data_IF_868821283639
#
_entry.id   IF_868821283639
#
_cell.length_a   1.000
_cell.length_b   1.000
_cell.length_c   1.000
_cell.angle_alpha   90.00
_cell.angle_beta   90.00
_cell.angle_gamma   90.00
#
_symmetry.space_group_name_H-M   'P 1'
#
loop_
_entity.id
_entity.type
_entity.pdbx_description
1 polymer ?
#
# COMPACT_ATOMS: atom_id res chain seq x y z
N UNK A 1 -25.35 -43.01 -37.11
CA UNK A 1 -24.58 -42.63 -35.70
C UNK A 1 -23.54 -42.01 -36.50
N UNK A 2 -23.30 -40.73 -36.02
CA UNK A 2 -22.15 -39.96 -35.92
C UNK A 2 -21.97 -38.66 -35.00
N UNK A 3 -21.84 -38.18 -34.05
CA UNK A 3 -22.07 -37.13 -33.12
C UNK A 3 -20.45 -35.83 -33.88
N UNK A 4 -21.17 -34.79 -33.30
CA UNK A 4 -20.33 -33.83 -33.35
C UNK A 4 -20.85 -32.96 -32.18
N UNK A 5 -20.15 -33.10 -31.19
CA UNK A 5 -20.35 -31.76 -30.35
C UNK A 5 -19.77 -30.72 -30.23
N UNK A 6 -19.71 -29.17 -30.71
CA UNK A 6 -18.98 -28.43 -30.98
C UNK A 6 -18.64 -27.90 -29.21
N UNK A 7 -17.58 -28.48 -28.71
CA UNK A 7 -17.34 -28.03 -27.59
C UNK A 7 -16.80 -26.73 -27.90
N UNK A 8 -17.41 -25.27 -27.05
CA UNK A 8 -16.65 -24.04 -27.61
C UNK A 8 -14.77 -23.99 -26.65
N UNK A 9 -13.72 -24.01 -27.15
CA UNK A 9 -12.70 -23.65 -26.47
C UNK A 9 -13.01 -22.63 -26.05
N UNK A 10 -12.40 -22.09 -24.37
CA UNK A 10 -12.58 -20.94 -23.59
C UNK A 10 -11.85 -19.92 -24.81
N UNK A 11 -12.45 -18.99 -25.59
CA UNK A 11 -11.24 -17.91 -25.96
C UNK A 11 -10.96 -17.10 -24.92
N UNK A 12 -9.42 -16.80 -25.17
CA UNK A 12 -8.07 -16.70 -24.04
C UNK A 12 -8.43 -14.98 -24.63
N UNK A 13 -7.81 -14.07 -23.27
CA UNK A 13 -7.94 -12.53 -22.81
C UNK A 13 -7.98 -12.29 -23.96
N UNK A 14 -8.13 -11.11 -24.75
CA UNK A 14 -7.99 -10.10 -25.83
C UNK A 14 -6.47 -10.00 -25.52
N UNK A 15 -5.67 -9.54 -26.57
CA UNK A 15 -4.54 -8.76 -26.82
C UNK A 15 -4.59 -7.67 -25.78
N UNK A 16 -5.82 -7.04 -25.79
CA UNK A 16 -5.28 -5.62 -25.43
C UNK A 16 -5.73 -5.60 -23.47
N UNK A 17 -6.68 -6.76 -22.99
CA UNK A 17 -6.67 -7.59 -21.68
C UNK A 17 -5.47 -7.77 -20.89
N UNK A 18 -4.45 -8.39 -22.03
CA UNK A 18 -2.87 -9.61 -21.77
C UNK A 18 -2.29 -7.93 -21.67
N UNK A 19 -2.27 -7.25 -22.30
CA UNK A 19 -1.14 -6.61 -22.22
C UNK A 19 -2.03 -4.98 -21.03
N UNK A 20 -3.12 -5.26 -20.47
CA UNK A 20 -3.26 -4.51 -19.16
C UNK A 20 -2.42 -5.65 -18.06
N UNK A 21 -2.80 -6.68 -18.37
CA UNK A 21 -2.36 -7.56 -17.47
C UNK A 21 -0.58 -7.32 -17.06
N UNK A 22 -0.11 -7.39 -18.26
CA UNK A 22 1.68 -6.76 -18.26
C UNK A 22 1.74 -5.65 -17.44
N UNK A 23 1.33 -4.96 -18.04
CA UNK A 23 1.21 -3.08 -17.12
C UNK A 23 1.26 -3.55 -15.52
N UNK A 24 0.46 -4.26 -15.27
CA UNK A 24 -0.07 -4.33 -13.92
C UNK A 24 1.45 -4.78 -12.99
N UNK A 25 1.72 -6.08 -13.76
CA UNK A 25 2.59 -7.15 -13.22
C UNK A 25 4.10 -6.24 -12.93
N UNK A 26 3.87 -5.46 -14.07
CA UNK A 26 5.64 -4.37 -14.33
C UNK A 26 5.22 -3.39 -13.75
N UNK A 27 4.29 -2.75 -12.82
CA UNK A 27 4.14 -1.48 -11.76
C UNK A 27 4.28 -2.23 -10.41
N UNK A 28 3.80 -3.58 -10.28
CA UNK A 28 4.07 -4.18 -9.51
C UNK A 28 5.69 -4.74 -8.44
N UNK A 29 5.93 -5.02 -9.69
CA UNK A 29 7.45 -5.34 -9.57
C UNK A 29 8.48 -4.16 -9.90
N UNK A 30 8.30 -3.02 -10.19
CA UNK A 30 8.63 -1.56 -10.00
C UNK A 30 8.81 -1.03 -8.94
N UNK A 31 6.99 -1.31 -8.20
CA UNK A 31 6.88 -0.58 -6.86
C UNK A 31 7.55 -1.69 -5.85
N UNK A 32 7.74 -2.76 -5.91
CA UNK A 32 8.63 -3.53 -5.29
C UNK A 32 10.19 -3.60 -5.06
N UNK A 33 11.02 -3.66 -6.44
CA UNK A 33 12.20 -3.88 -6.93
C UNK A 33 13.16 -2.97 -6.42
N UNK A 34 12.58 -1.40 -7.14
CA UNK A 34 13.13 -0.05 -7.02
C UNK A 34 13.86 -0.10 -5.17
N UNK A 35 12.39 -0.12 -4.71
CA UNK A 35 12.27 0.65 -3.33
C UNK A 35 12.32 2.10 -3.61
N UNK A 36 12.42 2.57 -4.69
CA UNK A 36 12.41 4.09 -4.65
C UNK A 36 11.05 4.93 -4.25
N UNK A 37 11.67 5.53 -3.35
CA UNK A 37 10.88 6.74 -2.26
C UNK A 37 9.92 5.56 -1.05
N UNK A 38 10.73 4.66 -0.92
CA UNK A 38 9.72 3.69 0.26
C UNK A 38 9.46 4.76 1.85
N UNK A 39 8.85 5.00 1.98
CA UNK A 39 8.91 5.79 3.31
C UNK A 39 8.60 4.76 4.79
N UNK A 40 8.31 3.42 4.13
CA UNK A 40 8.27 2.59 4.98
C UNK A 40 9.59 1.41 5.51
N UNK A 41 9.70 1.34 6.46
CA UNK A 41 11.08 -0.19 6.37
C UNK A 41 10.04 -1.26 7.83
N UNK A 42 10.39 -2.07 7.16
CA UNK A 42 9.51 -3.21 8.19
C UNK A 42 11.16 -4.14 8.34
N UNK A 43 11.10 -4.09 9.85
CA UNK A 43 12.45 -5.35 10.19
C UNK A 43 11.81 -6.45 10.41
N UNK A 44 12.55 -7.60 9.74
CA UNK A 44 12.05 -9.55 10.06
C UNK A 44 13.50 -9.89 10.57
N UNK A 45 13.58 -10.19 11.81
CA UNK A 45 15.07 -11.67 11.49
C UNK A 45 16.27 -10.87 11.29
N UNK A 46 16.40 -9.53 11.99
CA UNK A 46 17.13 -8.52 11.33
C UNK A 46 17.50 -8.04 10.36
N UNK A 47 16.82 -8.26 9.20
CA UNK A 47 16.85 -7.78 7.63
C UNK A 47 16.01 -6.72 7.99
N UNK A 48 16.46 -5.47 7.16
CA UNK A 48 15.23 -4.33 6.79
C UNK A 48 14.83 -4.45 5.24
N UNK A 49 13.31 -4.58 5.08
CA UNK A 49 12.81 -4.55 4.01
C UNK A 49 11.67 -3.16 3.99
N UNK A 50 12.03 -2.30 2.87
CA UNK A 50 11.14 -1.46 2.52
C UNK A 50 10.10 -1.63 1.64
N UNK A 51 9.62 -0.47 2.28
CA UNK A 51 7.38 -1.08 1.58
C UNK A 51 7.56 0.91 0.89
N UNK A 52 5.86 0.79 0.77
CA UNK A 52 5.70 1.88 0.62
C UNK A 52 3.99 1.85 1.23
N UNK A 53 4.17 3.05 2.31
CA UNK A 53 2.92 3.16 2.91
C UNK A 53 1.64 3.38 1.98
N UNK A 54 1.15 3.71 1.15
CA UNK A 54 -0.01 4.05 0.21
C UNK A 54 0.01 2.34 -0.25
N UNK A 55 0.75 1.53 -0.75
CA UNK A 55 0.53 -0.13 -1.08
C UNK A 55 -0.37 -0.69 0.46
N UNK A 56 0.63 -0.43 1.46
CA UNK A 56 -0.21 -1.08 3.22
C UNK A 56 -1.38 -0.69 3.17
N UNK A 57 -1.57 0.96 3.09
CA UNK A 57 -2.77 1.12 3.67
C UNK A 57 -4.08 0.74 2.44
N UNK A 58 -3.75 0.31 1.65
CA UNK A 58 -4.78 -0.09 0.57
C UNK A 58 -4.77 -0.98 0.65
N UNK A 59 -3.86 -2.45 1.48
CA UNK A 59 -3.75 -3.92 0.96
C UNK A 59 -3.64 -4.31 2.34
N UNK A 60 -3.18 -3.59 2.91
CA UNK A 60 -2.39 -4.34 4.67
C UNK A 60 -2.63 -3.34 5.62
N UNK A 61 -4.42 -3.00 5.78
CA UNK A 61 -4.21 -1.72 6.40
C UNK A 61 -4.01 -2.15 7.95
N UNK A 62 -4.52 -3.12 8.89
CA UNK A 62 -3.85 -3.82 10.01
C UNK A 62 -2.83 -3.57 10.35
N UNK A 63 -1.82 -3.88 9.93
CA UNK A 63 -0.12 -4.46 9.23
C UNK A 63 0.33 -2.79 9.43
N UNK A 64 -0.52 -1.61 8.50
CA UNK A 64 -0.10 -0.57 8.38
C UNK A 64 -0.38 0.61 9.88
N UNK A 65 -1.30 0.21 10.88
CA UNK A 65 -1.65 0.47 11.97
C UNK A 65 -0.53 0.38 12.85
N UNK A 66 0.14 -0.23 12.77
CA UNK A 66 1.11 -0.88 13.52
C UNK A 66 2.19 -0.06 13.33
N UNK A 67 2.59 0.25 11.94
CA UNK A 67 3.96 1.57 11.81
C UNK A 67 4.12 2.34 13.27
N UNK A 68 5.00 2.89 13.76
CA UNK A 68 5.28 4.12 14.60
C UNK A 68 6.31 4.62 13.58
N UNK A 69 6.55 5.81 13.38
CA UNK A 69 7.07 6.77 12.49
C UNK A 69 7.61 6.08 10.94
N UNK A 70 6.39 5.31 10.31
CA UNK A 70 7.26 4.37 9.37
C UNK A 70 7.72 3.58 9.57
N UNK A 71 8.24 3.05 10.88
CA UNK A 71 8.77 2.36 10.82
C UNK A 71 8.10 0.94 11.81
N UNK A 72 8.39 -0.58 11.60
CA UNK A 72 7.92 -2.16 12.56
C UNK A 72 8.82 -2.76 12.12
N UNK A 73 8.61 -3.11 13.72
CA UNK A 73 9.79 -4.26 13.75
C UNK A 73 9.31 -5.47 14.02
N UNK A 74 8.97 -6.68 13.48
CA UNK A 74 8.59 -8.35 13.42
C UNK A 74 9.04 -9.08 13.95
N UNK A 75 8.59 -9.41 15.24
CA UNK A 75 9.27 -10.44 16.29
C UNK A 75 9.05 -11.71 15.17
N UNK A 76 9.79 -12.85 15.83
CA UNK A 76 9.34 -14.23 15.48
C UNK A 76 8.87 -14.50 13.56
N UNK A 77 9.04 -13.39 12.76
CA UNK A 77 8.74 -13.34 11.20
C UNK A 77 10.22 -13.59 11.01
N UNK A 78 9.96 -14.72 10.44
CA UNK A 78 11.82 -14.68 9.01
C UNK A 78 11.57 -13.47 7.97
N UNK A 79 12.61 -13.23 7.53
CA UNK A 79 12.98 -12.27 6.21
C UNK A 79 12.25 -12.78 5.23
N UNK A 80 12.01 -14.37 5.14
CA UNK A 80 11.57 -15.03 3.31
C UNK A 80 10.16 -14.52 3.64
N UNK A 81 9.50 -14.61 4.80
CA UNK A 81 8.05 -15.10 4.74
C UNK A 81 7.64 -13.55 4.38
N UNK A 82 8.19 -12.09 5.29
CA UNK A 82 7.83 -11.16 5.22
C UNK A 82 8.01 -10.78 3.43
N UNK A 83 9.40 -10.81 3.08
CA UNK A 83 9.20 -10.83 1.90
C UNK A 83 8.10 -11.40 0.68
N UNK A 84 7.52 -12.85 0.90
CA UNK A 84 6.95 -13.39 0.24
C UNK A 84 5.03 -12.64 0.46
N UNK A 85 4.94 -11.93 1.89
CA UNK A 85 3.37 -11.32 2.31
C UNK A 85 3.67 -9.86 1.46
N UNK A 86 4.91 -9.43 1.38
CA UNK A 86 5.10 -8.32 0.36
C UNK A 86 4.56 -8.72 -0.67
N UNK A 87 5.86 -9.50 -1.50
CA UNK A 87 5.22 -9.99 -3.20
C UNK A 87 3.36 -10.22 -3.38
N UNK A 88 2.78 -10.47 -2.26
CA UNK A 88 1.59 -10.43 -2.83
C UNK A 88 1.06 -9.85 -2.77
N UNK A 89 1.55 -8.55 -1.49
CA UNK A 89 0.41 -7.01 -1.15
C UNK A 89 0.85 -6.58 -2.65
N UNK A 90 1.88 -6.52 -3.29
CA UNK A 90 2.25 -5.72 -4.34
C UNK A 90 1.69 -6.81 -5.86
N UNK A 91 1.68 -7.75 -6.11
CA UNK A 91 0.99 -8.98 -7.19
C UNK A 91 0.32 -9.32 -7.16
N UNK A 92 -0.71 -9.56 -6.43
CA UNK A 92 -1.81 -10.34 -6.42
C UNK A 92 -3.20 -9.46 -6.93
N UNK A 93 -3.74 -10.52 -7.43
CA UNK A 93 -5.21 -10.01 -7.82
C UNK A 93 -6.51 -10.28 -7.02
N UNK A 94 -6.45 -10.62 -5.81
CA UNK A 94 -6.73 -11.39 -5.22
C UNK A 94 -7.36 -9.82 -4.02
N UNK A 95 -8.41 -10.45 -3.69
CA UNK A 95 -8.74 -9.61 -1.97
C UNK A 95 -7.83 -10.63 -0.76
N UNK A 96 -7.15 -9.71 0.23
CA UNK A 96 -5.97 -9.86 1.42
C UNK A 96 -6.66 -9.65 2.36
N UNK A 97 -7.85 -9.57 2.62
CA UNK A 97 -8.27 -9.49 4.07
C UNK A 97 -8.14 -10.56 5.47
N UNK A 98 -8.01 -12.05 4.32
CA UNK A 98 -7.72 -13.18 5.12
C UNK A 98 -6.05 -13.46 5.57
N UNK A 99 -5.63 -12.69 4.47
CA UNK A 99 -4.10 -13.18 4.23
C UNK A 99 -3.43 -12.08 5.17
N UNK A 100 -3.83 -11.36 5.26
CA UNK A 100 -3.84 -10.26 6.52
C UNK A 100 -3.82 -10.53 7.68
N UNK A 101 -5.00 -11.39 8.20
CA UNK A 101 -5.17 -11.42 9.12
C UNK A 101 -4.51 -12.59 10.10
N UNK A 102 -4.15 -13.26 9.16
CA UNK A 102 -3.49 -14.42 9.34
C UNK A 102 -1.97 -14.13 9.32
N UNK A 103 -0.82 -13.25 8.87
CA UNK A 103 -0.22 -12.49 9.02
C UNK A 103 -0.19 -11.66 10.04
N UNK A 104 -0.75 -11.57 10.55
CA UNK A 104 -1.09 -10.42 12.05
C UNK A 104 -1.43 -11.50 12.95
N UNK A 105 -2.24 -12.34 12.83
CA UNK A 105 -2.00 -13.55 13.86
C UNK A 105 -0.79 -13.91 14.18
N UNK A 106 0.28 -14.56 13.41
CA UNK A 106 1.31 -14.82 13.26
C UNK A 106 2.19 -14.30 13.99
N UNK A 107 2.66 -12.96 13.86
CA UNK A 107 3.36 -11.41 14.50
C UNK A 107 2.87 -11.79 16.76
N UNK A 108 1.53 -12.13 16.49
CA UNK A 108 1.02 -12.31 17.96
C UNK A 108 1.21 -13.52 18.43
N UNK A 109 1.32 -14.94 17.86
CA UNK A 109 1.87 -15.71 18.13
C UNK A 109 3.41 -16.05 18.74
N UNK A 110 4.34 -15.77 17.78
CA UNK A 110 5.47 -14.99 18.44
C UNK A 110 5.86 -14.32 19.50
N UNK A 111 4.98 -13.64 19.91
CA UNK A 111 4.87 -12.68 20.65
C UNK A 111 4.57 -13.36 22.09
N UNK A 112 3.77 -14.28 21.79
CA UNK A 112 3.02 -14.63 23.05
C UNK A 112 4.46 -15.92 23.49
N UNK A 113 4.71 -16.69 22.60
CA UNK A 113 5.50 -17.69 23.01
C UNK A 113 6.83 -17.51 23.77
N UNK A 114 7.29 -15.88 23.45
CA UNK A 114 8.02 -15.66 24.73
C UNK A 114 7.72 -15.32 25.80
N UNK A 115 6.41 -14.97 25.99
CA UNK A 115 6.10 -14.57 26.99
C UNK A 115 5.43 -15.78 28.21
N UNK A 116 5.40 -17.13 27.78
CA UNK A 116 4.85 -18.32 28.42
C UNK A 116 6.16 -19.18 29.48
N UNK A 117 7.16 -18.36 28.97
CA UNK A 117 8.67 -18.63 29.24
C UNK A 117 9.03 -17.62 30.49
N UNK A 118 7.94 -16.81 30.50
CA UNK A 118 8.48 -15.69 32.01
C UNK A 118 7.46 -15.53 32.89
N UNK A 119 6.56 -15.97 32.81
CA UNK A 119 5.30 -16.12 33.61
C UNK A 119 5.36 -17.63 34.57
N UNK A 120 6.74 -17.29 35.23
CA UNK A 120 6.36 -17.36 36.99
C UNK A 120 7.26 -16.52 38.29
N UNK A 121 6.10 -15.48 38.83
CA UNK A 121 6.16 -14.36 39.39
C UNK A 121 6.02 -12.93 38.81
N UNK A 122 5.01 -11.88 39.06
CA UNK A 122 4.03 -11.96 40.44
C UNK A 122 3.15 -11.17 40.35
N UNK A 123 2.09 -11.28 40.69
CA UNK A 123 0.66 -10.71 41.13
C UNK A 123 1.21 -9.18 41.65
N UNK A 124 0.47 -8.20 40.96
CA UNK A 124 0.27 -6.74 41.82
C UNK A 124 -0.83 -6.01 40.97
N UNK A 125 -1.80 -5.63 41.53
CA UNK A 125 -2.93 -4.86 41.49
C UNK A 125 -2.24 -3.41 41.91
N UNK A 126 -3.23 -2.79 40.89
CA UNK A 126 -2.87 -1.05 41.15
C UNK A 126 -4.06 0.14 39.89
N UNK A 127 -4.95 0.03 40.30
CA UNK A 127 -5.96 1.37 39.64
C UNK A 127 -5.48 2.49 39.77
N UNK A 128 -5.46 3.50 38.65
CA UNK A 128 -5.81 5.20 38.65
C UNK A 128 -6.39 5.33 37.51
N UNK A 129 -7.07 6.48 37.81
CA UNK A 129 -8.57 7.44 36.75
C UNK A 129 -6.91 8.26 36.11
N UNK A 130 -7.97 8.43 34.55
CA UNK A 130 -8.54 9.41 33.96
C UNK A 130 -7.51 10.76 33.01
N UNK A 131 -7.45 10.98 32.04
CA UNK A 131 -7.89 11.60 31.02
C UNK A 131 -7.41 13.36 31.13
N UNK A 132 -7.71 13.78 29.90
CA UNK A 132 -8.06 14.31 28.93
C UNK A 132 -6.47 14.93 27.73
N UNK A 133 -7.37 15.57 26.11
CA UNK A 133 -6.80 16.32 25.38
C UNK A 133 -5.93 15.53 23.85
N UNK A 134 -6.07 16.30 23.10
CA UNK A 134 -6.63 17.02 22.19
C UNK A 134 -7.45 16.53 20.61
N UNK A 135 -8.31 17.51 20.44
CA UNK A 135 -8.70 17.20 19.25
C UNK A 135 -8.87 18.41 18.18
N UNK A 136 -7.82 18.38 17.52
CA UNK A 136 -8.00 19.36 16.20
C UNK A 136 -7.43 18.93 15.24
N UNK A 137 -8.59 18.08 14.44
CA UNK A 137 -8.60 17.73 12.59
C UNK A 137 -9.26 18.69 11.95
N UNK A 138 -8.65 19.26 10.95
CA UNK A 138 -9.39 20.15 10.48
C UNK A 138 -9.93 19.57 9.14
N UNK A 139 -11.54 20.08 8.90
CA UNK A 139 -12.63 19.52 7.66
C UNK A 139 -12.07 19.66 6.55
N UNK A 140 -11.91 18.14 6.30
CA UNK A 140 -11.61 17.80 4.90
C UNK A 140 -12.58 17.81 4.16
N UNK A 141 -13.99 17.91 4.47
CA UNK A 141 -15.26 17.56 4.19
C UNK A 141 -15.79 18.32 2.56
N UNK A 142 -15.15 19.59 2.73
CA UNK A 142 -15.48 20.42 1.33
C UNK A 142 -14.80 20.25 0.08
N UNK A 143 -13.62 19.71 0.36
CA UNK A 143 -13.08 19.61 -1.00
C UNK A 143 -13.48 17.90 -2.00
N UNK A 144 -14.24 17.56 -1.20
CA UNK A 144 -14.71 16.36 -1.73
C UNK A 144 -15.90 16.21 -2.97
N UNK A 145 -16.44 17.84 -3.04
CA UNK A 145 -17.19 17.54 -4.16
C UNK A 145 -17.56 18.29 -5.41
N UNK A 146 -16.00 18.49 -5.40
CA UNK A 146 -15.39 19.11 -6.96
C UNK A 146 -14.92 18.17 -8.14
N UNK A 147 -14.24 17.41 -7.61
CA UNK A 147 -14.08 16.12 -8.47
C UNK A 147 -14.88 14.74 -8.42
N UNK A 148 -15.65 14.71 -8.47
CA UNK A 148 -16.71 13.70 -8.28
C UNK A 148 -17.27 14.11 -9.92
N UNK A 149 -16.33 13.74 -10.82
CA UNK A 149 -16.38 13.83 -11.91
C UNK A 149 -17.35 12.57 -12.53
N UNK A 150 -18.72 11.82 -12.60
CA UNK A 150 -18.82 10.82 -12.38
C UNK A 150 -18.24 9.77 -13.61
N UNK A 151 -17.35 9.65 -14.00
CA UNK A 151 -17.09 8.82 -15.05
C UNK A 151 -16.77 7.40 -14.17
N UNK A 152 -17.64 6.23 -14.65
CA UNK A 152 -17.29 5.32 -13.78
C UNK A 152 -16.32 4.44 -14.30
N UNK A 153 -15.13 4.81 -13.98
CA UNK A 153 -13.23 4.68 -14.14
C UNK A 153 -13.58 2.86 -13.56
N UNK A 154 -13.13 1.87 -15.10
CA UNK A 154 -13.32 0.78 -14.37
C UNK A 154 -12.19 0.00 -14.29
N UNK A 155 -11.89 -0.74 -13.05
CA UNK A 155 -10.47 -0.43 -12.61
C UNK A 155 -10.31 -2.36 -13.62
N UNK A 156 -9.13 -2.24 -13.85
CA UNK A 156 -8.88 -3.68 -14.57
C UNK A 156 -8.16 -4.79 -13.28
N UNK A 157 -8.24 -4.46 -12.76
CA UNK A 157 -7.84 -5.32 -10.90
C UNK A 157 -8.57 -4.69 -9.72
N UNK A 158 -8.56 -5.74 -8.81
CA UNK A 158 -8.87 -5.21 -7.40
C UNK A 158 -7.34 -4.26 -7.11
N UNK A 159 -6.03 -4.49 -6.98
CA UNK A 159 -5.29 -3.88 -6.61
C UNK A 159 -5.43 -2.58 -7.13
N UNK A 160 -6.06 -2.73 -8.64
CA UNK A 160 -6.39 -1.07 -9.36
C UNK A 160 -7.56 -0.56 -8.97
N UNK A 161 -8.38 -1.05 -8.26
CA UNK A 161 -9.41 -0.78 -7.09
C UNK A 161 -9.08 0.11 -6.06
N UNK A 162 -7.97 -1.22 -5.28
CA UNK A 162 -7.70 -0.64 -4.18
C UNK A 162 -6.81 0.74 -4.24
N UNK A 163 -5.58 0.65 -5.04
CA UNK A 163 -5.11 2.07 -5.26
C UNK A 163 -6.08 3.47 -5.96
N UNK A 164 -7.41 3.21 -6.11
CA UNK A 164 -7.92 3.95 -6.97
C UNK A 164 -9.04 4.23 -5.39
N UNK A 165 -9.20 3.73 -4.84
CA UNK A 165 -10.05 3.70 -3.66
C UNK A 165 -9.20 4.60 -2.46
N UNK A 166 -7.60 4.31 -2.67
CA UNK A 166 -6.79 5.04 -2.08
C UNK A 166 -6.25 6.64 -2.47
N UNK A 167 -6.42 6.60 -3.64
CA UNK A 167 -6.38 7.99 -4.45
C UNK A 167 -7.61 8.74 -4.12
N UNK A 168 -8.96 8.08 -4.61
CA UNK A 168 -10.14 9.40 -3.97
C UNK A 168 -10.23 9.55 -2.77
N UNK A 169 -9.81 8.65 -1.87
CA UNK A 169 -10.05 9.10 -0.49
C UNK A 169 -8.87 10.28 0.72
N UNK A 170 -7.92 10.43 -0.79
CA UNK A 170 -6.44 11.18 -0.10
C UNK A 170 -6.25 10.69 0.75
N UNK A 171 -5.84 9.26 0.95
CA UNK A 171 -5.37 8.61 2.06
C UNK A 171 -3.88 9.13 1.81
N UNK A 172 -2.88 9.66 2.98
CA UNK A 172 -1.58 9.91 3.08
C UNK A 172 -0.99 10.27 1.76
N UNK A 173 -1.66 11.25 1.12
CA UNK A 173 -0.62 11.75 -0.10
C UNK A 173 0.67 12.22 0.31
N UNK A 174 1.89 12.25 -0.63
CA UNK A 174 3.29 12.44 0.11
C UNK A 174 4.04 13.60 -0.97
N UNK A 175 2.57 14.26 -1.81
CA UNK A 175 3.09 15.07 -2.70
C UNK A 175 1.39 15.66 -3.60
N UNK A 176 1.85 17.05 -4.07
CA UNK A 176 0.85 17.79 -4.43
C UNK A 176 1.45 18.43 -5.73
N UNK A 177 0.53 18.28 -6.51
CA UNK A 177 1.19 18.62 -8.10
C UNK A 177 -0.03 20.00 -8.62
N UNK A 178 0.59 21.02 -8.45
CA UNK A 178 -0.19 22.37 -9.05
C UNK A 178 0.19 22.55 -10.60
N UNK A 179 -0.92 22.64 -11.34
CA UNK A 179 -1.02 22.67 -12.89
C UNK A 179 -2.46 23.65 -13.46
N UNK A 180 -1.71 24.87 -13.96
CA UNK A 180 -2.62 26.06 -13.99
C UNK A 180 -3.16 26.73 -13.30
N UNK A 181 -3.04 26.77 -11.67
CA UNK A 181 -3.06 27.09 -10.53
C UNK A 181 -3.93 26.23 -9.69
N UNK A 182 -3.90 24.99 -10.11
CA UNK A 182 -5.00 23.75 -9.49
C UNK A 182 -3.82 22.79 -9.13
N UNK A 183 -4.43 22.16 -7.71
CA UNK A 183 -3.61 21.51 -6.76
C UNK A 183 -4.33 20.16 -6.70
N UNK A 184 -3.09 19.17 -7.10
CA UNK A 184 -3.38 17.74 -7.05
C UNK A 184 -2.89 16.82 -6.16
N UNK A 185 -3.07 16.36 -5.20
CA UNK A 185 -3.05 15.46 -4.37
C UNK A 185 -2.87 13.76 -4.74
N UNK A 186 -1.38 13.37 -4.59
CA UNK A 186 -1.10 12.16 -5.39
C UNK A 186 0.05 11.52 -4.40
N UNK A 187 0.51 10.14 -4.87
CA UNK A 187 1.32 9.28 -4.24
C UNK A 187 2.50 9.29 -4.73
N UNK A 188 3.71 9.59 -4.94
CA UNK A 188 5.04 9.40 -5.58
C UNK A 188 5.55 8.18 -6.17
N UNK A 189 5.24 7.00 -4.90
CA UNK A 189 5.35 5.95 -5.85
C UNK A 189 4.63 5.34 -6.52
N UNK A 190 3.51 5.84 -6.71
CA UNK A 190 2.20 5.57 -7.83
C UNK A 190 3.00 6.23 -8.96
N UNK A 191 3.07 7.53 -9.01
CA UNK A 191 3.61 8.24 -10.16
C UNK A 191 4.88 8.26 -10.69
N UNK A 192 5.71 7.70 -10.16
CA UNK A 192 7.26 7.07 -10.73
C UNK A 192 7.21 6.02 -11.33
N UNK A 193 6.49 5.01 -10.81
CA UNK A 193 5.88 3.60 -11.23
C UNK A 193 5.14 4.04 -12.43
N UNK A 194 4.64 5.16 -12.85
CA UNK A 194 3.80 4.77 -14.28
C UNK A 194 3.71 6.06 -15.46
N UNK A 195 5.43 7.05 -14.77
CA UNK A 195 5.80 7.99 -15.85
C UNK A 195 7.19 7.79 -15.63
N UNK A 196 8.21 7.56 -16.78
CA UNK A 196 9.58 8.21 -16.44
C UNK A 196 9.58 9.55 -16.57
N UNK A 197 8.82 10.45 -16.95
CA UNK A 197 9.03 11.87 -16.35
C UNK A 197 8.85 12.37 -14.78
N UNK A 198 7.82 11.59 -14.29
CA UNK A 198 8.23 12.15 -12.41
C UNK A 198 8.83 10.90 -12.13
N UNK A 199 9.39 10.07 -12.49
CA UNK A 199 10.88 8.94 -12.35
C UNK A 199 11.71 10.01 -12.25
N UNK A 200 12.27 10.55 -13.25
CA UNK A 200 13.30 11.33 -13.82
C UNK A 200 12.93 12.43 -12.62
N UNK A 201 12.20 13.42 -12.26
CA UNK A 201 11.85 14.66 -11.78
C UNK A 201 11.78 14.48 -10.64
N UNK A 202 11.40 13.05 -10.13
CA UNK A 202 11.38 12.91 -8.34
C UNK A 202 12.51 12.09 -8.23
N UNK A 203 13.30 12.00 -8.97
CA UNK A 203 14.92 10.98 -8.35
C UNK A 203 15.75 12.30 -7.89
N UNK A 204 16.78 11.39 -7.57
CA UNK A 204 17.77 11.67 -7.37
C UNK A 204 18.15 12.87 -6.58
N UNK A 205 18.92 13.74 -6.45
CA UNK A 205 19.45 14.77 -5.74
C UNK A 205 18.65 16.32 -6.25
N UNK A 206 17.99 16.26 -7.07
CA UNK A 206 17.17 17.55 -7.31
C UNK A 206 16.30 18.08 -6.87
N UNK A 207 16.25 19.67 -6.89
CA UNK A 207 15.15 20.26 -6.09
C UNK A 207 14.00 19.35 -5.43
N UNK A 208 13.15 19.20 -6.82
CA UNK A 208 12.38 18.61 -6.61
C UNK A 208 12.56 17.46 -5.59
N UNK A 209 12.93 16.56 -5.70
CA UNK A 209 13.05 15.36 -5.13
C UNK A 209 13.11 14.95 -3.56
N UNK A 210 13.39 16.57 -3.15
CA UNK A 210 13.07 16.64 -1.65
C UNK A 210 11.44 17.63 -1.93
N UNK A 211 10.72 18.38 -2.58
CA UNK A 211 9.83 18.88 -2.13
C UNK A 211 8.73 18.20 -2.32
N UNK A 212 7.84 18.58 -1.77
CA UNK A 212 5.94 17.84 -1.39
C UNK A 212 5.50 18.38 -2.26
N UNK A 213 5.53 20.21 -3.06
CA UNK A 213 4.46 20.90 -3.40
C UNK A 213 5.32 20.57 -5.11
N UNK A 214 5.07 20.44 -6.30
CA UNK A 214 5.50 20.62 -7.96
C UNK A 214 4.89 21.55 -8.63
N UNK A 215 5.78 22.63 -9.00
CA UNK A 215 4.79 23.00 -10.52
C UNK A 215 4.82 22.73 -11.74
N UNK A 216 4.12 22.15 -12.65
CA UNK A 216 3.84 21.96 -13.81
C UNK A 216 3.96 23.04 -14.38
N UNK A 217 4.94 23.28 -15.26
CA UNK A 217 4.74 24.10 -16.40
C UNK A 217 4.59 24.16 -17.91
N UNK A 218 3.29 24.47 -18.14
CA UNK A 218 3.50 23.94 -19.84
C UNK A 218 3.85 24.91 -20.92
#
# INVERSE_FOLDING_TARGET
MARCGGGAAPKGPSPAAAERQRLKEALAEQLLAEGTRSDVSLRAGGEEVRAHRAVLLARAPLLCERLAGGQLQLDGVEPAQLREFLRILYSSDINLKEIEELFMRKIQESSTTTLQNAQKNVNCIGQSKRTPADQNTPSGALFFSLYAGNSKVETASLLGEDLLRLYKKCCCPDINICVEGKDFQAHRAILCARSSYFAAMLSGSWAESSQEHIILQG
#
